data_IF_643831120052
#
_entry.id   IF_643831120052
#
_cell.length_a   1.000
_cell.length_b   1.000
_cell.length_c   1.000
_cell.angle_alpha   90.00
_cell.angle_beta   90.00
_cell.angle_gamma   90.00
#
_symmetry.space_group_name_H-M   'P 1'
#
loop_
_entity.id
_entity.type
_entity.pdbx_description
1 polymer ?
#
# COMPACT_ATOMS: atom_id res chain seq x y z
N UNK A 1 -23.71 20.53 8.70
CA UNK A 1 -24.97 19.77 8.00
C UNK A 1 -23.71 18.11 8.59
N UNK A 2 -24.30 17.08 8.48
CA UNK A 2 -23.53 16.22 8.68
C UNK A 2 -24.19 14.82 7.84
N UNK A 3 -23.56 13.86 7.02
CA UNK A 3 -24.16 12.38 6.69
C UNK A 3 -23.50 11.09 7.24
N UNK A 4 -24.50 10.47 7.39
CA UNK A 4 -24.05 8.77 7.66
C UNK A 4 -23.66 8.26 6.52
N UNK A 5 -22.57 6.99 6.51
CA UNK A 5 -22.34 6.38 5.46
C UNK A 5 -23.46 5.51 4.76
N UNK A 6 -25.12 5.05 5.98
CA UNK A 6 -25.85 4.72 5.86
C UNK A 6 -26.68 5.43 4.35
N UNK A 7 -27.12 6.83 4.91
CA UNK A 7 -27.29 7.56 4.16
C UNK A 7 -26.83 7.72 2.78
N UNK A 8 -25.10 7.83 2.52
CA UNK A 8 -24.45 7.31 0.70
C UNK A 8 -25.07 6.51 0.54
N UNK A 9 -24.76 4.99 1.56
CA UNK A 9 -25.22 3.81 0.57
C UNK A 9 -26.83 3.43 0.12
N UNK A 10 -27.71 4.71 1.01
CA UNK A 10 -29.08 4.32 0.28
C UNK A 10 -29.17 5.20 -1.22
N UNK A 11 -27.84 6.61 -0.92
CA UNK A 11 -28.25 6.95 -2.48
C UNK A 11 -27.36 5.99 -3.76
N UNK A 12 -26.80 4.93 -3.02
CA UNK A 12 -25.55 4.10 -4.05
C UNK A 12 -26.89 3.45 -4.66
N UNK A 13 -27.67 2.69 -3.81
CA UNK A 13 -28.80 1.85 -3.91
C UNK A 13 -29.80 2.68 -5.08
N UNK A 14 -30.13 3.72 -4.62
CA UNK A 14 -30.79 4.62 -5.73
C UNK A 14 -30.14 5.07 -7.21
N UNK A 15 -29.09 5.08 -7.05
CA UNK A 15 -28.26 5.16 -8.39
C UNK A 15 -28.21 6.77 -8.14
N UNK A 16 -28.38 7.60 -7.05
CA UNK A 16 -27.86 9.36 -7.03
C UNK A 16 -26.65 9.73 -6.34
N UNK A 17 -25.65 8.39 -6.31
CA UNK A 17 -24.61 8.94 -5.65
C UNK A 17 -23.81 10.01 -6.79
N UNK A 18 -23.34 10.64 -6.02
CA UNK A 18 -22.06 11.53 -6.98
C UNK A 18 -20.32 11.38 -6.17
N UNK A 19 -19.98 10.52 -7.29
CA UNK A 19 -19.15 10.10 -7.21
C UNK A 19 -17.66 11.04 -7.89
N UNK A 20 -16.44 11.35 -7.32
CA UNK A 20 -15.66 11.70 -8.36
C UNK A 20 -13.73 11.13 -7.29
N UNK A 21 -13.04 11.49 -8.80
CA UNK A 21 -11.78 10.97 -8.21
C UNK A 21 -11.26 12.37 -7.49
N UNK A 22 -10.33 11.61 -6.58
CA UNK A 22 -9.19 12.97 -5.60
C UNK A 22 -8.91 13.70 -6.71
N UNK A 23 -8.38 13.45 -7.66
CA UNK A 23 -8.18 14.91 -8.75
C UNK A 23 -9.14 15.61 -9.61
N UNK A 24 -10.25 15.02 -9.58
CA UNK A 24 -10.86 15.41 -10.39
C UNK A 24 -12.20 16.87 -8.95
N UNK A 25 -12.08 16.02 -7.66
CA UNK A 25 -12.40 17.05 -6.74
C UNK A 25 -11.48 18.44 -6.47
N UNK A 26 -10.47 18.21 -6.29
CA UNK A 26 -9.07 18.89 -6.43
C UNK A 26 -9.19 20.01 -7.84
N UNK A 27 -9.83 19.68 -8.63
CA UNK A 27 -9.97 20.66 -9.80
C UNK A 27 -11.36 21.15 -9.43
N UNK A 28 -12.17 20.55 -8.86
CA UNK A 28 -13.41 21.77 -8.47
C UNK A 28 -13.36 22.77 -7.37
N UNK A 29 -12.26 22.12 -6.43
CA UNK A 29 -11.94 23.28 -5.17
C UNK A 29 -11.58 24.55 -6.09
N UNK A 30 -11.22 24.34 -7.13
CA UNK A 30 -10.38 25.88 -7.62
C UNK A 30 -11.42 27.00 -7.88
N UNK A 31 -12.66 26.30 -8.35
CA UNK A 31 -13.70 26.98 -8.41
C UNK A 31 -15.02 27.15 -7.49
N UNK A 32 -15.33 26.02 -7.04
CA UNK A 32 -16.23 25.90 -5.79
C UNK A 32 -15.87 26.00 -4.38
N UNK A 33 -16.39 26.72 -3.11
CA UNK A 33 -16.49 26.66 -2.00
C UNK A 33 -16.87 25.56 -1.47
N UNK A 34 -16.25 24.84 -0.52
CA UNK A 34 -15.96 23.86 0.41
C UNK A 34 -17.56 23.31 0.75
N UNK A 35 -18.49 23.95 1.12
CA UNK A 35 -20.05 23.91 1.06
C UNK A 35 -20.94 23.30 0.19
N UNK A 36 -20.24 24.29 -0.73
CA UNK A 36 -21.06 24.04 -1.88
C UNK A 36 -19.95 22.52 -2.89
N UNK A 37 -19.22 22.13 -2.57
CA UNK A 37 -18.79 20.88 -3.09
C UNK A 37 -19.37 19.53 -1.93
N UNK A 38 -19.33 20.12 -0.68
CA UNK A 38 -19.90 19.06 0.32
C UNK A 38 -21.59 18.76 -0.25
N UNK A 39 -22.34 20.02 -0.62
CA UNK A 39 -23.71 19.34 -1.27
C UNK A 39 -23.81 18.63 -2.23
N UNK A 40 -22.72 18.91 -3.41
CA UNK A 40 -22.81 17.80 -4.53
C UNK A 40 -22.04 16.67 -4.58
N UNK A 41 -21.18 16.87 -4.04
CA UNK A 41 -20.07 15.39 -3.73
C UNK A 41 -20.43 14.38 -2.89
N UNK A 42 -20.82 13.38 -2.50
CA UNK A 42 -21.59 12.15 -2.16
C UNK A 42 -19.82 11.28 -1.17
N UNK A 43 -18.91 10.72 -2.17
CA UNK A 43 -18.34 10.22 -1.71
C UNK A 43 -16.44 11.07 -3.14
N UNK A 44 -15.72 10.28 -2.38
CA UNK A 44 -14.25 10.69 -3.17
C UNK A 44 -13.38 9.34 -3.59
N UNK A 45 -13.27 8.92 -4.60
CA UNK A 45 -12.41 8.19 -4.57
C UNK A 45 -10.99 8.19 -4.85
N UNK A 46 -10.17 7.47 -3.93
CA UNK A 46 -8.30 7.78 -4.20
C UNK A 46 -7.77 6.41 -4.53
N UNK A 47 -6.49 6.00 -5.27
CA UNK A 47 -5.87 5.46 -5.77
C UNK A 47 -4.46 5.21 -5.47
N UNK A 48 -3.74 4.54 -5.35
CA UNK A 48 -2.48 4.55 -5.22
C UNK A 48 -2.09 2.96 -6.11
N UNK A 49 -1.31 3.14 -7.07
CA UNK A 49 0.09 1.55 -7.50
C UNK A 49 1.68 1.64 -7.40
N UNK A 50 1.95 1.23 -6.24
CA UNK A 50 3.05 2.25 -5.22
C UNK A 50 3.84 0.39 -4.79
N UNK A 51 5.42 0.30 -4.80
CA UNK A 51 5.72 -0.58 -3.92
C UNK A 51 4.97 -0.77 -2.46
N UNK A 52 4.77 -1.53 -2.22
CA UNK A 52 4.32 -2.30 -0.98
C UNK A 52 5.25 -3.32 -1.00
N UNK A 53 6.12 -3.36 0.03
CA UNK A 53 7.19 -4.08 0.50
C UNK A 53 6.68 -4.86 1.32
N UNK A 54 6.10 -4.40 2.36
CA UNK A 54 5.58 -5.31 3.24
C UNK A 54 4.38 -5.93 3.14
N UNK A 55 4.51 -6.93 2.39
CA UNK A 55 3.11 -7.54 1.77
C UNK A 55 3.54 -9.12 1.66
N UNK A 56 2.86 -10.06 1.79
CA UNK A 56 2.97 -11.43 1.72
C UNK A 56 1.58 -12.35 1.59
N UNK A 57 1.70 -13.41 1.40
CA UNK A 57 0.48 -14.16 1.09
C UNK A 57 0.31 -15.22 1.86
N UNK A 58 -0.72 -15.62 2.73
CA UNK A 58 -1.34 -17.21 3.40
C UNK A 58 -1.70 -17.90 2.04
N UNK A 59 -1.06 -19.26 2.61
CA UNK A 59 -1.66 -19.92 1.99
C UNK A 59 -2.24 -21.46 2.37
N UNK A 60 -3.41 -21.98 2.44
CA UNK A 60 -3.59 -23.25 2.67
C UNK A 60 -3.46 -24.62 1.62
N UNK A 61 -3.00 -25.51 1.95
CA UNK A 61 -3.19 -26.37 0.76
C UNK A 61 -4.04 -27.96 0.65
N UNK A 62 -4.28 -27.79 1.67
CA UNK A 62 -5.11 -29.21 2.47
C UNK A 62 -4.54 -30.28 2.73
N UNK A 63 -4.76 -31.29 3.30
CA UNK A 63 -4.03 -32.17 3.78
C UNK A 63 -3.69 -32.95 2.63
N UNK A 64 -2.19 -33.48 2.38
CA UNK A 64 -2.00 -34.85 1.32
C UNK A 64 -2.24 -36.16 2.09
N UNK A 65 -1.94 -36.76 1.59
CA UNK A 65 -1.91 -38.25 1.54
C UNK A 65 -0.63 -38.87 1.01
N UNK A 66 0.31 -39.47 2.39
CA UNK A 66 0.41 -39.40 3.26
C UNK A 66 0.02 -38.01 3.95
N UNK A 67 -0.68 -37.95 5.77
CA UNK A 67 -0.71 -36.18 5.57
C UNK A 67 0.48 -36.34 5.79
N UNK A 68 1.01 -34.86 6.16
CA UNK A 68 2.64 -34.18 5.86
C UNK A 68 1.80 -32.99 6.72
N UNK A 69 3.28 -32.25 7.99
CA UNK A 69 3.03 -31.14 8.50
C UNK A 69 3.98 -30.28 6.95
N UNK A 70 3.67 -28.92 6.83
CA UNK A 70 4.59 -28.11 6.61
C UNK A 70 5.37 -27.46 6.91
N UNK A 71 6.64 -27.19 7.25
CA UNK A 71 7.10 -27.08 8.34
C UNK A 71 8.48 -26.29 7.64
N UNK A 72 9.37 -27.36 6.91
CA UNK A 72 10.58 -26.31 6.32
C UNK A 72 10.06 -26.03 4.31
N UNK A 73 9.45 -25.08 4.00
CA UNK A 73 8.78 -25.15 3.02
C UNK A 73 9.53 -24.18 2.00
N UNK A 74 9.34 -24.29 0.54
CA UNK A 74 10.24 -23.40 -0.57
C UNK A 74 9.01 -23.75 -1.40
N UNK A 75 8.69 -22.55 -1.83
CA UNK A 75 7.81 -22.23 -3.30
C UNK A 75 8.93 -21.67 -4.25
N UNK A 76 9.02 -22.38 -5.58
CA UNK A 76 9.77 -22.07 -6.51
C UNK A 76 11.27 -22.31 -6.40
N UNK A 77 11.60 -22.22 -4.89
CA UNK A 77 13.04 -22.19 -4.63
C UNK A 77 13.26 -20.90 -3.57
N UNK A 78 11.86 -20.19 -3.17
CA UNK A 78 12.14 -19.21 -2.58
C UNK A 78 11.48 -19.48 -1.18
N UNK A 79 11.86 -19.25 0.26
CA UNK A 79 11.38 -20.16 1.41
C UNK A 79 10.35 -19.57 1.91
N UNK A 80 9.43 -20.38 2.29
CA UNK A 80 8.10 -19.86 3.11
C UNK A 80 7.69 -20.66 4.13
N UNK A 81 7.35 -19.75 5.76
CA UNK A 81 7.11 -19.96 6.40
C UNK A 81 6.33 -21.06 6.38
N UNK A 82 6.52 -22.08 6.86
CA UNK A 82 5.69 -22.98 7.29
C UNK A 82 5.28 -22.91 9.16
N UNK A 83 5.19 -24.43 9.79
CA UNK A 83 4.78 -23.68 11.01
C UNK A 83 3.46 -23.60 11.56
N UNK A 84 2.97 -22.70 10.99
CA UNK A 84 0.99 -22.33 11.48
C UNK A 84 0.66 -23.81 11.12
N UNK A 85 0.38 -24.61 12.24
CA UNK A 85 -0.55 -25.81 12.20
C UNK A 85 0.54 -26.95 11.33
N UNK A 86 -0.13 -27.32 10.13
CA UNK A 86 -0.05 -28.70 9.76
C UNK A 86 0.17 -28.49 7.86
N UNK A 87 -1.08 -27.37 7.20
CA UNK A 87 -0.78 -27.33 6.34
C UNK A 87 -1.14 -25.63 5.63
N UNK A 88 -0.95 -24.46 6.33
CA UNK A 88 -0.55 -23.23 6.38
C UNK A 88 0.83 -23.20 6.13
N UNK A 89 1.15 -22.22 4.83
CA UNK A 89 2.43 -21.47 4.42
C UNK A 89 2.02 -19.67 4.20
N UNK A 90 3.13 -19.24 5.03
CA UNK A 90 3.01 -17.80 4.38
C UNK A 90 4.53 -17.27 3.77
N UNK A 91 4.24 -16.88 3.10
CA UNK A 91 5.10 -16.52 2.25
C UNK A 91 5.84 -14.54 1.67
N UNK A 92 6.32 -14.12 2.03
CA UNK A 92 6.77 -12.69 1.91
C UNK A 92 7.27 -11.86 0.86
N UNK A 93 6.84 -11.14 0.20
CA UNK A 93 6.98 -10.87 -1.04
C UNK A 93 8.56 -10.76 -1.89
N UNK A 94 9.05 -9.96 -0.02
CA UNK A 94 10.65 -9.84 -0.43
C UNK A 94 11.19 -10.88 -0.51
N UNK A 95 11.13 -11.83 0.29
CA UNK A 95 12.08 -13.21 0.03
C UNK A 95 12.39 -13.85 -0.81
N UNK A 96 13.91 -13.81 -0.92
CA UNK A 96 14.47 -14.08 -2.26
C UNK A 96 14.38 -15.98 -2.62
N UNK A 97 14.73 -15.99 -3.98
CA UNK A 97 14.72 -17.34 -4.41
C UNK A 97 16.75 -17.55 -3.94
N UNK A 98 16.66 -18.96 -3.33
CA UNK A 98 17.70 -19.41 -3.57
C UNK A 98 18.57 -19.34 -4.55
N UNK A 99 19.67 -18.73 -4.69
CA UNK A 99 20.71 -18.24 -5.66
C UNK A 99 20.25 -17.65 -6.68
N UNK A 100 18.92 -16.90 -6.60
CA UNK A 100 18.34 -15.90 -7.57
C UNK A 100 18.48 -14.81 -7.11
N UNK A 101 18.64 -13.66 -7.45
CA UNK A 101 18.68 -11.73 -7.19
C UNK A 101 17.75 -11.62 -7.94
N UNK A 102 16.43 -12.06 -8.93
CA UNK A 102 15.93 -11.34 -9.59
C UNK A 102 14.70 -12.00 -9.37
N UNK A 103 14.49 -12.96 -8.92
CA UNK A 103 13.16 -14.08 -8.29
C UNK A 103 13.22 -14.03 -6.88
N UNK A 104 11.52 -14.29 -6.45
CA UNK A 104 11.18 -14.05 -4.87
C UNK A 104 10.06 -14.23 -4.99
N UNK A 105 9.64 -14.04 -3.44
CA UNK A 105 8.31 -13.75 -2.67
C UNK A 105 7.28 -13.45 -3.84
N UNK A 106 7.54 -12.23 -3.91
CA UNK A 106 6.78 -11.35 -4.86
C UNK A 106 6.09 -11.75 -6.46
N UNK A 107 7.16 -12.82 -6.81
CA UNK A 107 7.32 -13.47 -8.10
C UNK A 107 6.60 -14.94 -8.02
N UNK A 108 6.73 -15.67 -7.09
CA UNK A 108 5.99 -16.68 -6.54
C UNK A 108 4.15 -16.20 -6.32
N UNK A 109 4.17 -14.78 -5.80
CA UNK A 109 2.66 -14.39 -5.45
C UNK A 109 2.02 -13.74 -7.02
N UNK A 110 2.71 -13.20 -7.89
CA UNK A 110 2.57 -13.30 -9.33
C UNK A 110 1.95 -14.13 -9.78
N UNK A 111 3.13 -14.96 -10.17
CA UNK A 111 2.89 -15.93 -10.87
C UNK A 111 1.19 -17.22 -10.55
N UNK A 112 0.94 -16.89 -9.05
CA UNK A 112 0.22 -17.48 -8.38
C UNK A 112 -1.47 -16.92 -9.14
N UNK A 113 -1.75 -16.00 -9.08
CA UNK A 113 -2.41 -14.46 -9.37
C UNK A 113 -2.50 -14.96 -11.04
N UNK A 114 -1.72 -15.14 -11.86
CA UNK A 114 -1.28 -15.29 -13.44
C UNK A 114 -1.94 -16.82 -14.05
N UNK A 115 -1.97 -17.76 -12.81
CA UNK A 115 -2.65 -19.09 -12.61
C UNK A 115 -1.42 -20.09 -12.95
N UNK A 116 -0.07 -19.61 -13.16
CA UNK A 116 0.77 -20.32 -12.65
C UNK A 116 0.41 -21.67 -12.02
N UNK A 117 1.69 -22.70 -12.27
CA UNK A 117 1.76 -23.89 -11.10
C UNK A 117 2.96 -23.40 -10.90
N UNK A 118 3.36 -23.58 -9.12
CA UNK A 118 3.91 -23.48 -7.91
C UNK A 118 4.84 -24.47 -7.62
N UNK A 119 5.81 -24.65 -8.02
CA UNK A 119 6.62 -25.88 -7.20
C UNK A 119 6.75 -25.76 -5.80
N UNK A 120 5.81 -26.75 -4.78
CA UNK A 120 5.91 -26.52 -3.61
C UNK A 120 6.63 -27.60 -3.30
N UNK A 121 7.96 -27.47 -2.35
CA UNK A 121 8.92 -28.81 -1.55
C UNK A 121 8.01 -28.22 -0.01
N UNK A 122 8.04 -29.42 0.81
CA UNK A 122 8.14 -29.21 2.24
C UNK A 122 8.59 -30.53 2.99
N UNK A 123 9.47 -30.27 3.90
CA UNK A 123 10.02 -31.11 4.56
C UNK A 123 9.35 -31.08 6.32
N UNK A 124 9.22 -32.30 7.48
CA UNK A 124 9.16 -32.17 8.54
C UNK A 124 9.58 -33.59 8.99
N UNK A 125 9.85 -33.46 10.47
CA UNK A 125 9.53 -34.55 11.19
C UNK A 125 8.47 -35.44 11.38
N UNK A 126 8.03 -36.74 11.09
CA UNK A 126 6.84 -37.82 11.00
C UNK A 126 6.58 -37.64 12.79
N UNK A 127 5.03 -37.98 12.65
CA UNK A 127 4.37 -38.04 13.66
C UNK A 127 3.01 -39.40 13.48
N UNK A 128 2.23 -39.78 14.12
CA UNK A 128 1.49 -40.73 13.82
C UNK A 128 0.30 -39.62 13.38
N UNK A 129 -0.05 -38.71 13.61
CA UNK A 129 -0.97 -37.80 12.84
C UNK A 129 -0.64 -37.64 11.36
N UNK A 130 1.27 -37.73 11.11
CA UNK A 130 1.56 -37.00 10.31
C UNK A 130 2.61 -37.45 9.29
N UNK A 131 2.17 -38.81 8.84
CA UNK A 131 3.65 -39.55 8.76
C UNK A 131 4.32 -39.19 7.49
N UNK A 132 3.98 -38.52 6.73
CA UNK A 132 4.57 -38.32 5.86
C UNK A 132 6.34 -37.42 6.37
N UNK A 133 6.86 -37.84 5.25
CA UNK A 133 8.79 -36.65 5.98
C UNK A 133 9.19 -35.84 4.60
N UNK A 134 8.22 -35.58 3.59
CA UNK A 134 8.74 -35.24 2.54
C UNK A 134 7.73 -34.96 1.50
N UNK A 135 7.33 -34.06 0.60
CA UNK A 135 6.88 -33.66 -0.59
C UNK A 135 7.05 -32.85 -1.42
N UNK A 136 6.78 -33.25 -2.79
CA UNK A 136 7.40 -32.32 -4.08
C UNK A 136 6.20 -32.39 -4.52
N UNK A 137 4.91 -31.37 -5.13
CA UNK A 137 3.76 -30.90 -6.07
C UNK A 137 3.86 -30.03 -6.35
N UNK A 138 2.77 -29.43 -7.32
CA UNK A 138 2.56 -28.61 -8.00
C UNK A 138 1.46 -27.85 -7.33
N UNK A 139 1.69 -26.53 -7.06
CA UNK A 139 -0.28 -25.79 -6.17
C UNK A 139 -0.49 -24.82 -7.26
N UNK A 140 -1.77 -24.60 -7.16
CA UNK A 140 -2.16 -23.12 -7.79
C UNK A 140 -3.29 -22.86 -6.98
N UNK A 141 -3.31 -21.72 -7.44
CA UNK A 141 -4.38 -20.87 -7.29
C UNK A 141 -6.32 -22.12 -7.08
N UNK A 142 -6.11 -22.76 -7.92
CA UNK A 142 -7.06 -23.72 -8.63
C UNK A 142 -7.30 -24.75 -7.37
N UNK A 143 -6.30 -25.23 -6.84
CA UNK A 143 -6.15 -26.52 -5.66
C UNK A 143 -5.53 -25.96 -4.98
N UNK A 144 -5.52 -25.15 -4.39
CA UNK A 144 -4.99 -24.73 -2.68
C UNK A 144 -6.63 -24.07 -2.28
N UNK A 145 -7.12 -24.42 -1.12
CA UNK A 145 -8.29 -24.12 -0.24
C UNK A 145 -8.36 -22.73 -0.13
N UNK A 146 -7.42 -22.28 0.22
CA UNK A 146 -7.53 -20.60 0.83
C UNK A 146 -6.07 -20.11 0.49
N UNK A 147 -6.24 -18.92 -0.21
CA UNK A 147 -5.27 -18.19 -0.77
C UNK A 147 -5.66 -16.94 -0.43
N UNK A 148 -4.85 -15.82 0.74
CA UNK A 148 -5.08 -14.66 0.86
C UNK A 148 -3.72 -13.63 1.19
N UNK A 149 -4.04 -12.13 0.86
CA UNK A 149 -2.59 -11.47 0.86
C UNK A 149 -2.94 -10.80 1.94
N UNK A 150 -1.80 -11.03 2.74
CA UNK A 150 -2.08 -10.13 4.39
C UNK A 150 -0.63 -9.48 4.18
N UNK A 151 -0.69 -8.17 4.49
CA UNK A 151 0.03 -7.01 4.13
C UNK A 151 0.26 -6.47 5.76
N UNK A 152 1.10 -6.41 6.71
CA UNK A 152 1.24 -6.24 8.10
C UNK A 152 1.88 -4.62 7.57
N UNK A 153 1.84 -3.81 6.54
CA UNK A 153 2.10 -2.26 6.42
C UNK A 153 1.79 -1.73 5.61
N UNK A 154 1.05 -1.50 4.66
CA UNK A 154 1.02 -0.64 3.20
C UNK A 154 0.34 0.67 3.29
N UNK A 155 0.15 1.08 2.29
CA UNK A 155 -0.72 2.40 2.53
C UNK A 155 -0.08 3.95 3.46
N UNK A 156 1.12 3.98 3.60
CA UNK A 156 1.45 4.83 3.79
C UNK A 156 1.09 6.56 3.72
N UNK A 157 0.79 6.99 5.06
CA UNK A 157 -0.31 8.06 4.91
C UNK A 157 0.79 9.41 4.30
N UNK A 158 2.00 9.32 4.59
CA UNK A 158 2.77 10.38 4.27
C UNK A 158 4.08 10.02 3.95
N UNK A 159 5.26 10.18 3.27
CA UNK A 159 6.76 9.86 3.41
C UNK A 159 7.75 10.42 2.71
N UNK A 160 9.33 10.56 3.24
CA UNK A 160 10.00 10.82 3.09
C UNK A 160 10.48 11.15 1.02
N UNK A 161 10.86 11.86 0.90
CA UNK A 161 11.38 11.68 -0.29
C UNK A 161 12.88 11.94 -0.04
N UNK A 162 13.78 11.14 -0.74
CA UNK A 162 14.79 10.47 -0.78
C UNK A 162 16.12 11.41 -2.05
N UNK A 163 17.11 12.11 -1.47
CA UNK A 163 18.68 12.55 -2.17
C UNK A 163 20.13 11.92 -1.75
N UNK A 164 20.91 12.00 -2.82
CA UNK A 164 22.20 11.44 -2.09
C UNK A 164 23.04 12.69 -2.36
N UNK A 165 23.68 13.21 -1.22
CA UNK A 165 25.35 14.48 -1.11
C UNK A 165 26.57 13.24 -1.44
N UNK A 166 26.26 12.11 -1.22
CA UNK A 166 28.16 11.04 -1.35
C UNK A 166 28.44 11.43 -2.74
N UNK A 167 29.46 11.01 -2.48
CA UNK A 167 30.17 10.78 -3.95
C UNK A 167 29.75 9.70 -4.73
N UNK A 168 28.93 8.45 -4.14
CA UNK A 168 29.06 7.06 -4.47
C UNK A 168 27.52 7.25 -4.77
N UNK A 169 27.10 6.14 -6.07
CA UNK A 169 25.71 6.23 -6.58
C UNK A 169 25.39 4.74 -5.02
N UNK A 170 24.14 5.22 -5.12
CA UNK A 170 23.50 4.30 -4.26
C UNK A 170 22.39 3.65 -4.54
N UNK A 171 22.20 2.47 -3.71
CA UNK A 171 21.16 1.72 -4.81
C UNK A 171 20.13 1.46 -3.34
N UNK A 172 19.01 2.00 -3.71
CA UNK A 172 17.59 2.04 -2.67
C UNK A 172 16.30 1.32 -2.68
N UNK A 173 15.15 1.30 -1.90
CA UNK A 173 14.09 0.96 -2.63
C UNK A 173 13.40 1.93 -3.06
N UNK A 174 13.78 3.01 -3.27
CA UNK A 174 13.43 4.18 -4.08
C UNK A 174 13.92 4.32 -5.79
N UNK A 175 14.67 3.30 -5.96
CA UNK A 175 15.49 2.92 -7.19
C UNK A 175 16.93 3.69 -6.85
N UNK A 176 18.21 3.95 -8.33
CA UNK A 176 19.03 4.74 -7.86
C UNK A 176 18.96 6.55 -6.91
N UNK A 177 19.89 6.49 -6.55
CA UNK A 177 20.30 7.82 -6.26
C UNK A 177 21.22 8.35 -6.71
N UNK A 178 21.61 9.38 -7.33
CA UNK A 178 22.50 9.74 -8.10
C UNK A 178 23.44 10.74 -7.16
N UNK A 179 25.01 10.46 -7.22
CA UNK A 179 25.76 11.37 -6.36
C UNK A 179 25.06 12.75 -6.27
N UNK A 180 26.28 13.50 -5.43
CA UNK A 180 25.95 14.87 -4.92
C UNK A 180 25.22 15.63 -5.60
N UNK A 181 23.82 15.09 -4.85
CA UNK A 181 22.52 15.77 -4.93
C UNK A 181 21.87 15.26 -6.55
N UNK A 182 22.52 14.40 -7.53
CA UNK A 182 21.83 14.00 -8.85
C UNK A 182 20.74 14.25 -9.31
N UNK A 183 20.01 13.76 -8.18
CA UNK A 183 18.01 13.29 -8.08
C UNK A 183 17.46 13.31 -7.11
N UNK A 184 16.61 13.58 -6.91
CA UNK A 184 15.52 13.21 -5.94
C UNK A 184 14.37 12.38 -6.30
N UNK A 185 14.25 11.04 -5.49
CA UNK A 185 13.10 10.25 -5.61
C UNK A 185 12.23 10.16 -4.47
N UNK A 186 10.71 9.63 -4.66
CA UNK A 186 10.14 9.67 -3.70
C UNK A 186 8.69 8.89 -4.01
N UNK A 187 7.93 8.29 -3.61
CA UNK A 187 6.75 7.30 -3.44
C UNK A 187 5.74 7.61 -2.78
N UNK A 188 4.82 8.09 -3.64
CA UNK A 188 3.00 8.36 -3.17
C UNK A 188 2.25 9.04 -4.63
N UNK A 189 0.70 8.78 -4.56
CA UNK A 189 0.15 9.34 -5.71
C UNK A 189 0.04 10.80 -5.85
N UNK A 190 0.52 11.13 -3.96
CA UNK A 190 0.25 12.88 -4.20
C UNK A 190 -1.36 13.02 -3.67
N UNK A 191 -2.16 13.88 -4.43
CA UNK A 191 -3.41 14.30 -3.62
C UNK A 191 -4.45 12.92 -4.34
N UNK A 192 -4.09 12.02 -4.84
CA UNK A 192 -4.87 10.58 -5.42
C UNK A 192 -4.84 8.98 -4.16
N UNK A 193 -3.58 9.68 -3.47
CA UNK A 193 -3.11 8.98 -2.32
C UNK A 193 -3.96 9.36 -0.93
N UNK A 194 -4.98 7.57 -0.75
CA UNK A 194 -5.90 7.08 -0.01
C UNK A 194 -5.70 8.00 1.51
N UNK A 195 -5.02 7.95 2.19
CA UNK A 195 -4.81 8.88 3.21
C UNK A 195 -4.09 9.98 3.29
N UNK A 196 -3.99 10.47 2.44
CA UNK A 196 -3.66 12.38 2.23
C UNK A 196 -5.06 13.11 2.49
N UNK A 197 -6.78 12.23 2.01
CA UNK A 197 -7.59 12.31 1.95
C UNK A 197 -8.37 12.36 3.38
N UNK A 198 -7.75 11.72 4.26
CA UNK A 198 -8.35 11.19 5.60
C UNK A 198 -7.22 11.49 6.83
N UNK A 199 -6.65 12.63 6.96
CA UNK A 199 -5.81 12.66 7.62
C UNK A 199 -5.82 12.47 9.32
N UNK A 200 -7.17 12.08 9.78
CA UNK A 200 -7.17 12.24 11.11
C UNK A 200 -8.10 10.80 11.28
N UNK A 201 -8.14 9.82 9.92
CA UNK A 201 -8.68 9.11 10.37
C UNK A 201 -10.22 8.57 10.35
N UNK A 202 -11.15 9.98 10.05
CA UNK A 202 -12.41 10.13 10.40
C UNK A 202 -13.37 8.93 9.69
N UNK A 203 -12.86 7.96 8.59
CA UNK A 203 -13.37 7.34 7.61
C UNK A 203 -12.91 5.83 7.46
N UNK A 204 -11.58 6.23 7.26
CA UNK A 204 -10.65 5.14 7.46
C UNK A 204 -10.26 4.54 9.16
N UNK A 205 -10.60 3.17 9.23
CA UNK A 205 -10.35 2.29 10.09
C UNK A 205 -10.41 0.82 10.13
N UNK A 206 -10.53 -0.12 11.13
CA UNK A 206 -10.32 -1.30 10.97
C UNK A 206 -11.94 -2.40 10.57
N UNK A 207 -11.91 -2.54 9.09
CA UNK A 207 -13.15 -3.33 8.93
C UNK A 207 -13.11 -2.54 7.46
N UNK A 208 -13.20 -1.30 7.55
CA UNK A 208 -13.26 -0.22 5.92
C UNK A 208 -13.04 -1.22 4.77
N UNK A 209 -14.01 -1.17 4.15
CA UNK A 209 -13.51 -1.58 2.61
C UNK A 209 -12.69 -1.17 1.92
N UNK A 210 -12.22 -2.15 1.43
CA UNK A 210 -11.11 -0.95 -0.08
C UNK A 210 -11.31 -2.06 -1.55
N UNK A 211 -10.55 -1.33 -1.76
CA UNK A 211 -9.98 -1.75 -3.72
C UNK A 211 -8.54 -2.17 -3.02
N UNK A 212 -8.31 -3.54 -3.62
CA UNK A 212 -6.76 -3.81 -3.38
C UNK A 212 -6.28 -5.28 -4.46
N UNK A 213 -5.43 -4.93 -5.03
CA UNK A 213 -4.89 -5.58 -6.32
C UNK A 213 -6.18 -6.79 -7.00
N UNK A 214 -6.99 -4.91 -7.19
CA UNK A 214 -8.36 -5.73 -8.21
C UNK A 214 -9.42 -6.65 -7.72
N UNK A 215 -9.56 -6.07 -6.99
CA UNK A 215 -10.60 -6.87 -5.60
C UNK A 215 -11.17 -6.24 -4.35
N UNK A 216 -11.97 -6.88 -3.99
CA UNK A 216 -12.49 -6.64 -2.52
C UNK A 216 -11.15 -6.47 -1.56
N UNK A 217 -10.99 -5.52 -0.19
CA UNK A 217 -10.29 -6.14 0.52
C UNK A 217 -10.58 -5.48 1.74
N UNK A 218 -9.87 -5.33 2.67
CA UNK A 218 -10.03 -4.79 4.32
C UNK A 218 -9.08 -3.86 4.76
N UNK A 219 -9.52 -2.95 5.82
CA UNK A 219 -8.51 -2.71 6.35
C UNK A 219 -8.56 -3.49 7.42
N UNK A 220 -7.24 -4.47 7.87
CA UNK A 220 -7.18 -5.24 8.88
C UNK A 220 -6.64 -4.55 10.42
N UNK A 221 -5.95 -3.71 10.55
CA UNK A 221 -5.10 -3.26 11.75
C UNK A 221 -4.25 -1.97 11.31
N UNK A 222 -3.68 -1.18 12.23
CA UNK A 222 -2.69 0.18 11.95
C UNK A 222 -1.84 0.02 11.14
N UNK A 223 -1.37 -1.22 11.33
CA UNK A 223 0.08 -1.77 10.62
C UNK A 223 1.54 -1.31 11.29
N UNK A 224 2.60 -2.17 11.47
CA UNK A 224 4.05 -2.31 12.16
C UNK A 224 4.62 -1.32 12.20
N UNK A 225 4.26 -0.14 11.30
CA UNK A 225 5.30 0.83 11.48
C UNK A 225 4.37 2.24 11.10
N UNK A 226 2.90 2.78 12.42
CA UNK A 226 1.89 3.07 12.16
C UNK A 226 2.67 4.71 12.93
N UNK A 227 3.11 5.53 12.68
CA UNK A 227 3.85 6.64 13.25
C UNK A 227 2.67 7.61 13.26
N UNK A 228 2.31 8.53 14.71
CA UNK A 228 2.13 9.44 14.85
C UNK A 228 2.89 10.47 15.52
N UNK A 229 3.84 10.60 15.52
CA UNK A 229 4.98 11.70 16.30
C UNK A 229 5.40 12.37 15.12
N UNK A 230 5.22 12.26 14.10
CA UNK A 230 6.03 12.94 12.50
C UNK A 230 5.27 14.20 12.66
N UNK A 231 5.52 15.34 12.99
CA UNK A 231 5.50 16.30 12.97
C UNK A 231 4.13 17.06 11.91
N UNK A 232 3.37 17.46 11.29
CA UNK A 232 1.92 17.39 11.20
C UNK A 232 2.19 18.90 10.73
N UNK A 233 1.32 19.40 9.19
CA UNK A 233 1.39 20.55 8.94
C UNK A 233 -0.30 20.85 9.55
N UNK A 234 0.15 22.17 10.25
CA UNK A 234 -1.04 22.78 10.80
C UNK A 234 -2.55 22.83 10.12
N UNK A 235 -2.18 23.13 8.96
CA UNK A 235 -3.38 23.32 8.01
C UNK A 235 -4.24 22.41 7.55
N UNK A 236 -3.36 21.57 7.00
CA UNK A 236 -3.86 20.25 6.76
C UNK A 236 -4.43 19.01 7.26
N UNK A 237 -3.39 19.12 9.06
CA UNK A 237 -3.05 17.62 9.51
C UNK A 237 -2.33 16.83 8.87
N UNK A 238 -1.89 16.71 8.05
CA UNK A 238 -1.39 15.66 7.27
C UNK A 238 0.75 15.61 8.08
N UNK A 239 1.08 14.65 8.04
CA UNK A 239 1.95 13.96 8.49
C UNK A 239 3.41 14.75 7.09
N UNK A 240 4.53 15.65 8.03
CA UNK A 240 5.57 16.18 7.05
C UNK A 240 6.43 14.96 7.57
N UNK A 241 6.43 14.07 6.81
CA UNK A 241 7.19 12.93 6.42
C UNK A 241 6.56 11.51 6.63
N UNK A 242 7.03 10.16 7.31
CA UNK A 242 6.41 9.26 7.37
C UNK A 242 5.34 9.16 8.57
N UNK A 243 4.06 8.86 8.08
CA UNK A 243 3.08 8.80 8.74
C UNK A 243 2.32 7.59 9.31
N UNK A 244 0.70 7.60 9.26
CA UNK A 244 0.18 6.35 9.52
C UNK A 244 0.40 5.12 8.81
N UNK A 245 0.25 3.99 8.82
CA UNK A 245 -0.40 2.94 7.62
C UNK A 245 -1.49 2.15 7.71
N UNK A 246 -1.28 1.04 6.45
CA UNK A 246 -2.58 0.06 6.73
C UNK A 246 -2.29 -1.35 6.47
N UNK A 247 -2.37 -2.05 8.05
CA UNK A 247 -2.29 -3.15 7.52
C UNK A 247 -3.71 -4.03 6.76
N UNK A 248 -3.37 -4.52 5.84
CA UNK A 248 -4.38 -4.92 4.72
C UNK A 248 -4.78 -6.41 4.57
N UNK A 249 -5.90 -6.54 4.29
CA UNK A 249 -6.24 -8.06 3.76
C UNK A 249 -6.61 -8.23 2.63
N UNK A 250 -6.72 -8.86 1.27
CA UNK A 250 -7.45 -9.46 0.60
C UNK A 250 -7.66 -10.60 0.04
N UNK A 251 -8.46 -10.84 -1.18
CA UNK A 251 -8.71 -12.72 -1.58
C UNK A 251 -7.50 -12.78 -2.95
N UNK A 252 -6.51 -13.61 -2.37
CA UNK A 252 -5.73 -13.61 -3.88
C UNK A 252 -6.09 -14.39 -4.82
N UNK A 253 -7.26 -15.34 -4.69
CA UNK A 253 -7.91 -16.24 -5.62
C UNK A 253 -8.75 -15.39 -6.77
N UNK A 254 -9.44 -13.65 -6.33
CA UNK A 254 -9.69 -12.85 -7.45
C UNK A 254 -9.18 -11.65 -7.67
N UNK A 255 -7.43 -11.92 -7.21
CA UNK A 255 -6.88 -10.58 -7.46
C UNK A 255 -6.54 -10.59 -9.00
N UNK A 256 -6.34 -9.62 -9.69
CA UNK A 256 -5.57 -9.72 -11.04
C UNK A 256 -3.78 -8.75 -11.35
N UNK A 257 -2.97 -9.81 -11.51
CA UNK A 257 -1.85 -9.60 -12.10
C UNK A 257 -1.78 -7.80 -12.38
N UNK A 258 -2.60 -7.57 -13.00
CA UNK A 258 -2.50 -5.78 -13.89
C UNK A 258 -2.39 -4.82 -12.49
N UNK A 259 -3.00 -5.05 -11.18
CA UNK A 259 -2.93 -4.65 -10.07
C UNK A 259 -2.04 -5.30 -8.99
N UNK A 260 -0.79 -6.52 -9.26
CA UNK A 260 -0.42 -6.69 -8.10
C UNK A 260 0.31 -7.06 -9.42
N UNK A 261 1.87 -6.42 -9.28
CA UNK A 261 3.43 -6.82 -10.09
C UNK A 261 4.27 -7.32 -9.22
N UNK A 262 5.29 -8.11 -9.47
CA UNK A 262 6.67 -8.49 -9.08
C UNK A 262 7.44 -7.35 -9.62
N UNK A 263 8.59 -6.84 -8.62
CA UNK A 263 9.75 -6.19 -8.79
C UNK A 263 10.86 -6.45 -8.65
N UNK A 264 12.07 -6.56 -9.74
CA UNK A 264 13.54 -6.48 -8.97
C UNK A 264 13.94 -4.79 -8.91
N UNK A 265 14.63 -4.30 -8.09
CA UNK A 265 15.26 -3.40 -7.96
C UNK A 265 16.29 -3.38 -7.76
N UNK A 266 17.59 -3.18 -9.11
CA UNK A 266 18.32 -2.89 -8.98
C UNK A 266 19.55 -3.02 -8.07
N UNK A 267 20.53 -3.75 -7.13
CA UNK A 267 21.23 -3.40 -6.04
C UNK A 267 20.21 -3.42 -4.59
N UNK A 268 19.21 -3.43 -4.64
CA UNK A 268 18.03 -3.41 -3.31
C UNK A 268 17.70 -5.11 -3.29
N UNK A 269 16.85 -5.28 -4.35
CA UNK A 269 15.92 -6.68 -4.26
C UNK A 269 14.15 -6.73 -4.88
N UNK A 270 14.16 -7.88 -4.44
CA UNK A 270 12.46 -8.35 -4.74
C UNK A 270 11.48 -7.01 -3.86
N UNK A 271 10.52 -6.58 -4.66
CA UNK A 271 9.43 -5.87 -3.86
C UNK A 271 8.33 -6.17 -4.93
N UNK A 272 7.14 -5.49 -4.51
CA UNK A 272 5.84 -6.07 -4.68
C UNK A 272 5.59 -4.24 -5.23
N UNK A 273 4.52 -4.56 -6.49
CA UNK A 273 3.71 -3.16 -6.78
C UNK A 273 2.61 -3.90 -6.66
N UNK A 274 2.02 -2.78 -5.89
CA UNK A 274 -0.19 -3.37 -5.56
C UNK A 274 -0.74 -1.99 -5.72
N UNK A 275 -2.16 -2.40 -6.14
CA UNK A 275 -2.83 -1.28 -6.28
C UNK A 275 -3.69 -1.42 -5.08
N UNK A 276 -3.99 -0.37 -4.51
CA UNK A 276 -4.74 0.05 -3.09
C UNK A 276 -5.64 1.56 -3.66
N UNK A 277 -7.02 1.03 -3.19
CA UNK A 277 -8.06 2.53 -3.13
C UNK A 277 -9.04 2.15 -2.49
N UNK A 278 -8.86 3.72 -1.42
CA UNK A 278 -9.98 3.68 -0.89
C UNK A 278 -10.90 4.92 -1.23
N UNK A 279 -12.74 4.32 -0.94
CA UNK A 279 -13.51 5.85 -0.51
C UNK A 279 -13.70 6.49 0.42
N UNK A 280 -13.42 7.73 0.52
CA UNK A 280 -13.63 8.42 1.04
C UNK A 280 -15.13 9.42 1.61
N UNK A 281 -16.27 8.59 2.32
CA UNK A 281 -17.66 9.50 2.28
C UNK A 281 -16.99 10.86 2.34
N UNK A 282 -17.78 11.92 2.31
CA UNK A 282 -17.76 13.14 2.60
C UNK A 282 -19.32 13.04 3.45
N UNK A 283 -18.82 12.46 4.74
CA UNK A 283 -19.64 12.85 6.03
C UNK A 283 -19.80 14.29 6.61
N UNK A 284 -19.23 15.53 6.49
CA UNK A 284 -18.81 16.71 6.99
C UNK A 284 -18.45 17.87 5.79
N UNK A 285 -18.33 19.19 6.00
CA UNK A 285 -17.56 19.89 5.05
C UNK A 285 -16.65 19.51 5.19
N UNK A 286 -15.92 19.69 6.33
CA UNK A 286 -14.47 19.27 7.06
C UNK A 286 -13.73 18.19 6.47
N UNK A 287 -14.92 17.21 6.01
CA UNK A 287 -14.35 15.98 5.65
C UNK A 287 -14.44 16.62 3.80
N UNK A 288 -14.79 17.02 3.28
CA UNK A 288 -14.53 17.86 1.70
C UNK A 288 -13.91 18.75 1.60
N UNK A 289 -13.49 19.58 2.93
CA UNK A 289 -11.58 20.06 2.85
C UNK A 289 -10.60 19.09 2.51
N UNK A 290 -10.75 18.16 3.44
CA UNK A 290 -9.94 17.15 3.75
C UNK A 290 -9.65 16.89 2.19
N UNK A 291 -10.49 15.80 1.38
CA UNK A 291 -10.71 15.26 0.35
C UNK A 291 -10.35 16.34 -0.56
N UNK A 292 -10.39 17.51 -0.69
CA UNK A 292 -10.11 18.59 -1.93
C UNK A 292 -8.44 18.89 -1.80
N UNK A 293 -7.68 18.39 -0.46
CA UNK A 293 -5.97 18.74 -0.54
C UNK A 293 -5.83 18.40 -1.63
N UNK A 294 -4.86 19.52 -2.17
CA UNK A 294 -3.94 19.45 -3.56
C UNK A 294 -2.34 19.11 -3.00
N UNK A 295 -2.11 18.43 -4.26
CA UNK A 295 -0.74 18.42 -4.14
C UNK A 295 0.47 19.37 -4.04
N UNK A 296 0.21 20.96 -3.44
CA UNK A 296 0.59 22.22 -3.51
C UNK A 296 0.87 22.26 -1.69
N UNK A 297 -0.76 21.72 -1.14
CA UNK A 297 -1.14 21.72 0.52
C UNK A 297 -0.68 20.80 0.91
N UNK A 298 0.27 19.51 0.43
CA UNK A 298 0.87 18.63 0.90
C UNK A 298 2.11 18.36 0.85
N UNK A 299 3.29 18.63 1.98
CA UNK A 299 4.35 18.91 2.55
C UNK A 299 5.38 17.43 2.63
N UNK A 300 6.26 17.55 2.47
CA UNK A 300 7.61 16.33 2.38
C UNK A 300 8.94 16.64 3.15
N UNK A 301 9.51 16.15 3.34
CA UNK A 301 10.43 16.18 3.59
C UNK A 301 11.66 15.53 2.49
N UNK A 302 12.61 15.97 1.90
CA UNK A 302 13.59 16.04 1.13
C UNK A 302 15.25 15.43 1.87
N UNK A 303 15.61 13.99 2.58
CA UNK A 303 16.59 13.61 3.19
C UNK A 303 17.44 13.07 2.05
N UNK A 304 18.79 13.22 2.79
CA UNK A 304 20.05 12.70 2.23
C UNK A 304 20.36 11.60 2.78
N UNK A 305 20.21 10.67 1.89
CA UNK A 305 20.60 9.17 2.09
C UNK A 305 22.15 8.97 1.99
N UNK A 306 22.72 9.87 1.51
CA UNK A 306 24.48 10.01 1.29
C UNK A 306 25.07 9.50 3.29
N UNK A 307 24.03 10.12 3.86
CA UNK A 307 24.30 9.98 5.41
C UNK A 307 23.95 8.65 5.77
N UNK A 308 24.65 7.50 5.68
CA UNK A 308 24.40 6.55 6.33
C UNK A 308 24.09 6.40 8.34
N UNK A 309 23.01 7.07 8.59
CA UNK A 309 22.17 7.22 9.81
C UNK A 309 20.98 7.19 9.89
N UNK A 310 20.51 6.45 11.12
CA UNK A 310 18.74 6.59 10.82
C UNK A 310 18.50 7.65 11.36
N UNK A 311 18.84 8.97 11.77
CA UNK A 311 18.36 10.30 11.64
C UNK A 311 19.45 10.71 10.60
N UNK A 312 18.92 11.38 9.51
CA UNK A 312 19.22 11.87 8.33
C UNK A 312 19.12 13.08 8.32
N UNK A 313 20.00 13.58 8.02
CA UNK A 313 19.64 15.18 7.50
C UNK A 313 18.69 15.61 6.24
N UNK A 314 17.87 16.62 6.93
CA UNK A 314 16.48 16.83 6.17
C UNK A 314 17.16 17.85 5.07
N UNK A 315 17.35 18.15 4.18
CA UNK A 315 17.84 18.78 2.70
C UNK A 315 17.37 20.14 2.90
N UNK A 316 15.79 19.88 2.59
CA UNK A 316 14.77 20.70 2.41
C UNK A 316 13.51 20.12 2.63
N UNK A 317 12.42 21.07 3.30
CA UNK A 317 10.90 20.78 3.07
C UNK A 317 10.39 21.33 1.81
N UNK A 318 9.66 20.89 1.03
CA UNK A 318 8.96 20.78 -0.15
C UNK A 318 7.45 20.15 -0.16
N UNK A 319 6.79 20.68 -1.31
CA UNK A 319 5.41 20.00 -1.09
C UNK A 319 5.40 19.18 -2.67
N UNK A 320 4.36 17.91 -2.81
CA UNK A 320 4.46 17.70 -3.95
C UNK A 320 4.03 17.85 -5.35
N UNK A 321 3.67 18.87 -4.81
CA UNK A 321 3.39 19.77 -6.64
C UNK A 321 4.94 20.42 -6.61
N UNK A 322 5.69 21.32 -6.45
CA UNK A 322 7.28 20.78 -6.87
C UNK A 322 7.78 19.70 -7.04
N UNK A 323 7.38 18.57 -6.44
CA UNK A 323 8.22 17.16 -6.59
C UNK A 323 7.51 16.81 -8.11
N UNK A 324 6.41 16.49 -8.12
CA UNK A 324 5.87 16.31 -9.28
C UNK A 324 5.64 17.05 -10.80
N UNK A 325 6.67 18.50 -10.20
CA UNK A 325 6.79 19.11 -11.51
C UNK A 325 8.08 18.19 -12.59
N UNK A 326 8.53 17.46 -12.09
CA UNK A 326 9.86 16.92 -12.42
C UNK A 326 11.37 17.00 -11.93
N UNK A 327 11.43 18.61 -10.99
CA UNK A 327 12.31 18.79 -10.71
C UNK A 327 12.16 19.53 -9.35
N UNK A 328 13.12 19.64 -8.67
CA UNK A 328 13.10 20.42 -7.62
C UNK A 328 14.40 21.43 -7.34
N UNK A 329 14.64 22.39 -6.67
CA UNK A 329 15.73 23.27 -6.24
C UNK A 329 16.23 22.54 -4.96
N UNK A 330 17.84 22.58 -4.86
CA UNK A 330 18.76 22.09 -4.36
C UNK A 330 19.91 22.75 -4.38
N UNK A 331 20.84 23.59 -3.37
CA UNK A 331 21.63 24.57 -3.38
C UNK A 331 22.22 25.69 -4.63
N UNK A 332 20.58 26.08 -4.87
CA UNK A 332 20.59 27.07 -6.13
C UNK A 332 20.61 26.07 -7.55
N UNK A 333 20.87 24.83 -7.72
CA UNK A 333 20.58 23.78 -8.87
C UNK A 333 19.42 23.27 -9.19
N UNK A 334 19.46 22.97 -10.14
CA UNK A 334 17.87 22.17 -10.45
C UNK A 334 18.30 20.84 -10.54
N UNK A 335 17.23 20.22 -9.42
CA UNK A 335 17.55 18.67 -9.72
C UNK A 335 16.48 17.63 -9.88
N UNK A 336 16.45 17.00 -10.95
CA UNK A 336 15.36 16.00 -11.17
C UNK A 336 14.91 15.59 -9.79
N UNK A 337 13.46 15.24 -10.43
CA UNK A 337 12.56 14.40 -9.29
C UNK A 337 11.56 13.35 -9.91
N UNK A 338 11.61 12.42 -9.21
CA UNK A 338 10.39 11.14 -10.17
C UNK A 338 9.54 10.67 -8.82
N UNK A 339 8.86 10.07 -9.12
CA UNK A 339 7.48 9.10 -8.22
C UNK A 339 8.25 7.72 -8.52
N UNK A 340 8.12 6.97 -7.89
CA UNK A 340 8.20 5.22 -7.87
C UNK A 340 7.15 4.87 -7.83
N UNK A 341 5.88 5.45 -7.57
CA UNK A 341 4.35 5.34 -7.78
C UNK A 341 4.07 5.76 -9.03
N UNK A 342 3.18 4.73 -9.98
CA UNK A 342 2.80 4.92 -10.98
C UNK A 342 1.11 6.11 -10.91
N UNK A 343 1.29 6.89 -11.29
CA UNK A 343 0.35 8.15 -11.56
C UNK A 343 -0.95 7.28 -12.34
N UNK A 344 -0.47 6.72 -13.41
CA UNK A 344 -1.52 6.47 -14.23
C UNK A 344 -2.39 5.32 -13.85
N UNK A 345 -1.56 4.20 -13.11
CA UNK A 345 -2.62 3.54 -12.59
C UNK A 345 -3.31 3.67 -11.62
N UNK A 346 -2.36 4.81 -10.46
CA UNK A 346 -3.43 5.37 -9.57
C UNK A 346 -4.59 5.68 -9.86
N UNK A 347 -4.67 6.66 -11.14
CA UNK A 347 -5.88 7.33 -11.58
C UNK A 347 -6.96 5.88 -12.00
N UNK A 348 -6.91 4.94 -12.47
CA UNK A 348 -7.10 3.77 -13.34
C UNK A 348 -7.87 3.28 -11.97
N UNK A 349 -6.88 3.10 -10.88
CA UNK A 349 -7.42 2.01 -9.68
C UNK A 349 -9.02 3.17 -8.90
N UNK A 350 -8.60 4.92 -9.29
CA UNK A 350 -9.76 5.37 -8.14
C UNK A 350 -11.11 4.99 -9.90
N UNK A 351 -10.71 5.23 -10.67
CA UNK A 351 -11.94 5.78 -11.58
C UNK A 351 -12.84 3.56 -11.87
N UNK A 352 -11.89 2.85 -11.18
CA UNK A 352 -12.83 1.82 -11.48
C UNK A 352 -13.18 1.84 -9.83
N UNK A 353 -12.80 1.78 -8.92
CA UNK A 353 -13.42 2.15 -7.59
C UNK A 353 -14.83 2.99 -8.08
N UNK A 354 -14.44 4.07 -8.52
CA UNK A 354 -15.57 5.22 -8.79
C UNK A 354 -16.75 4.37 -9.76
N UNK A 355 -16.44 3.45 -10.68
CA UNK A 355 -17.27 2.80 -11.41
C UNK A 355 -17.97 1.61 -10.45
N UNK A 356 -17.16 0.90 -9.77
CA UNK A 356 -18.08 0.02 -8.76
C UNK A 356 -18.82 0.31 -8.13
N UNK A 357 -18.90 2.17 -7.46
CA UNK A 357 -19.73 2.46 -6.42
C UNK A 357 -20.47 2.83 -7.10
N UNK A 358 -20.80 3.62 -8.54
CA UNK A 358 -21.61 3.97 -9.01
C UNK A 358 -22.89 2.69 -9.96
N UNK A 359 -22.32 1.50 -10.18
CA UNK A 359 -22.83 0.52 -10.66
C UNK A 359 -22.92 -0.50 -9.27
N UNK A 360 -23.25 -0.07 -8.12
CA UNK A 360 -23.98 -1.00 -7.09
C UNK A 360 -23.00 -1.96 -6.89
N UNK A 361 -22.22 -1.66 -7.27
CA UNK A 361 -21.08 -3.25 -7.31
C UNK A 361 -20.49 -3.07 -5.93
N UNK A 362 -19.91 -2.03 -5.16
CA UNK A 362 -19.35 -1.40 -3.84
C UNK A 362 -20.00 -0.87 -3.40
N UNK A 363 -20.54 -1.37 -1.75
CA UNK A 363 -20.79 -0.50 -0.86
C UNK A 363 -19.70 0.35 0.21
N UNK A 364 -20.14 1.33 0.73
CA UNK A 364 -19.44 1.98 1.87
C UNK A 364 -19.62 0.76 3.16
N UNK A 365 -18.47 1.01 4.01
CA UNK A 365 -18.77 0.29 5.23
C UNK A 365 -18.17 1.40 6.32
N UNK A 366 -18.81 1.09 8.01
CA UNK A 366 -18.45 2.04 8.39
C UNK A 366 -17.00 0.88 9.10
N UNK A 367 -16.28 1.60 10.03
CA UNK A 367 -15.59 1.29 10.60
C UNK A 367 -15.43 0.02 11.38
N UNK A 368 -15.21 -0.95 12.11
CA UNK A 368 -15.40 -1.58 13.87
C UNK A 368 -15.36 -0.92 14.79
N UNK A 369 -13.64 -0.03 14.55
CA UNK A 369 -12.90 0.29 15.45
C UNK A 369 -12.23 1.52 14.56
N UNK A 370 -11.86 2.56 15.21
CA UNK A 370 -11.23 3.65 14.51
C UNK A 370 -9.80 3.14 14.73
N UNK A 371 -8.70 3.69 14.12
CA UNK A 371 -7.06 3.32 13.94
C UNK A 371 -7.08 4.51 15.21
N UNK A 372 -5.83 4.01 16.05
CA UNK A 372 -5.69 5.23 16.83
C UNK A 372 -5.07 6.50 15.69
N UNK A 373 -4.84 7.67 16.97
CA UNK A 373 -4.55 8.60 16.80
C UNK A 373 -3.78 9.36 17.95
N UNK A 374 -2.91 8.32 18.39
CA UNK A 374 -2.29 8.59 19.67
C UNK A 374 -1.56 7.36 19.69
N UNK A 375 -0.07 7.36 20.39
CA UNK A 375 0.62 5.92 20.47
C UNK A 375 1.90 6.08 21.11
N UNK A 376 2.14 5.24 21.44
CA UNK A 376 4.05 4.84 21.95
C UNK A 376 4.82 4.82 20.70
N UNK A 377 6.02 5.37 20.38
CA UNK A 377 7.16 5.28 19.90
C UNK A 377 8.21 4.43 20.77
N UNK A 378 8.74 3.49 20.46
CA UNK A 378 9.71 3.32 21.37
C UNK A 378 10.58 3.09 20.42
N UNK A 379 12.08 3.46 20.68
CA UNK A 379 13.26 3.55 19.80
C UNK A 379 13.92 2.38 20.09
N UNK A 380 14.58 1.87 18.97
CA UNK A 380 15.77 0.79 19.04
C UNK A 380 16.49 0.48 20.09
N UNK A 381 16.86 1.66 20.68
CA UNK A 381 18.00 1.62 22.27
C UNK A 381 17.11 1.66 23.40
N UNK A 382 16.09 1.35 23.19
CA UNK A 382 14.84 0.64 24.46
C UNK A 382 14.65 -0.80 24.80
N UNK A 383 15.55 -1.24 23.41
CA UNK A 383 15.32 -2.97 23.51
C UNK A 383 16.56 -3.70 23.97
#
# INVERSE_FOLDING_TARGET
>A
MKRSIEEINEKIKKGEVVVLRADEIVEMRKKEKIKEIFKKVDVVTTGTFGMMCSSGAFINTGHFDPPIKLQEVTLNDVKAYGGIASVDIYIGATEKANGREDYGGAHVIQGLVKGEKIKLKAKSFPTDCYPGKEIEVYISLKNVNQAFLFNPRNCYQNYNAATNSSKELLYTYMGPLLPNFGNVMFSTSGELSPLHKDPFFRTVGIGTKIFIGGTKGYVAWEGTQFNFYTEKDKITGLPIGPGGTLALIGNLKEMKSEFLKAAYIKGYGISLFLGIGIPIPLIDEEMAFYASISNEMIKTKIVDYGVKRLDRPIVKITNYKELFSGWVEINGKRVKSAPRTSIYKSIEIAEILKRWIKNKKFYLTNYVRKLPIEGVYKRWEEI
#
